data_IF_780153571593
#
_entry.id   IF_780153571593
#
_cell.length_a   1.000
_cell.length_b   1.000
_cell.length_c   1.000
_cell.angle_alpha   90.00
_cell.angle_beta   90.00
_cell.angle_gamma   90.00
#
_symmetry.space_group_name_H-M   'P 1'
#
loop_
_entity.id
_entity.type
_entity.pdbx_description
1 polymer ?
#
# COMPACT_ATOMS: atom_id res chain seq x y z
N UNK A 1 1.21 6.98 -0.97
CA UNK A 1 -0.51 6.76 -0.52
C UNK A 1 0.01 4.69 -1.55
N UNK A 2 -1.13 4.21 -0.10
CA UNK A 2 -1.10 2.54 -1.05
C UNK A 2 -2.70 2.32 -1.49
N UNK A 3 -3.14 1.52 -2.15
CA UNK A 3 -2.01 0.47 -3.12
C UNK A 3 -1.51 1.27 -3.85
N UNK A 4 -0.04 0.63 -4.14
CA UNK A 4 0.54 1.05 -5.49
C UNK A 4 0.15 0.40 -7.06
N UNK A 5 0.17 1.24 -7.50
CA UNK A 5 -0.47 0.22 -8.93
C UNK A 5 1.40 -0.02 -9.66
N UNK A 6 1.00 -1.57 -10.05
CA UNK A 6 2.25 -1.97 -10.95
C UNK A 6 1.29 -2.99 -12.12
N UNK A 7 2.46 -2.69 -13.30
CA UNK A 7 1.86 -3.35 -14.37
C UNK A 7 2.93 -4.50 -14.47
N UNK A 8 1.96 -5.73 -15.02
CA UNK A 8 2.42 -7.23 -14.94
C UNK A 8 1.35 -7.60 -16.23
N UNK A 9 2.65 -8.35 -17.06
CA UNK A 9 2.49 -9.24 -18.51
C UNK A 9 1.93 -10.26 -17.97
N UNK A 10 1.30 -10.92 -18.61
CA UNK A 10 1.15 -12.34 -18.29
C UNK A 10 1.86 -13.21 -19.57
N UNK A 11 2.75 -14.26 -19.54
CA UNK A 11 3.93 -15.09 -20.16
C UNK A 11 3.21 -15.11 -21.58
N UNK A 12 1.93 -16.38 -20.97
CA UNK A 12 1.44 -17.14 -22.23
C UNK A 12 0.82 -16.51 -22.70
N UNK A 13 0.33 -15.05 -22.70
CA UNK A 13 -1.00 -14.43 -23.32
C UNK A 13 -0.29 -13.23 -23.80
N UNK A 14 0.85 -12.75 -23.71
CA UNK A 14 1.41 -11.26 -23.69
C UNK A 14 0.47 -10.08 -23.22
N UNK A 15 -0.81 -10.67 -22.27
CA UNK A 15 -1.43 -9.77 -21.53
C UNK A 15 -0.93 -8.43 -20.90
N UNK A 16 -1.46 -7.77 -20.91
CA UNK A 16 -0.25 -6.19 -19.82
C UNK A 16 -1.87 -6.10 -19.02
N UNK A 17 -1.93 -5.89 -17.93
CA UNK A 17 -2.51 -5.83 -16.61
C UNK A 17 -2.24 -4.76 -15.61
N UNK A 18 -3.13 -4.27 -15.07
CA UNK A 18 -2.29 -3.45 -13.49
C UNK A 18 -2.89 -4.61 -12.61
N UNK A 19 -1.89 -4.87 -11.72
CA UNK A 19 -2.25 -4.80 -10.75
C UNK A 19 -2.23 -4.24 -9.30
N UNK A 20 -2.00 -4.39 -8.00
CA UNK A 20 -1.72 -3.72 -6.86
C UNK A 20 -1.48 -4.20 -6.07
N UNK A 21 -0.09 -2.92 -5.15
CA UNK A 21 0.54 -3.44 -4.32
C UNK A 21 0.47 -2.78 -2.92
N UNK A 22 -0.03 -3.56 -2.11
CA UNK A 22 -0.12 -2.94 -0.63
C UNK A 22 0.80 -2.48 0.20
N UNK A 23 1.08 -1.90 1.14
CA UNK A 23 2.37 -1.75 1.46
C UNK A 23 3.20 -2.64 2.52
N UNK A 24 2.91 -3.98 2.88
CA UNK A 24 3.44 -5.07 3.34
C UNK A 24 4.18 -5.42 2.01
N UNK A 25 3.62 -5.99 0.73
CA UNK A 25 4.43 -6.26 -0.35
C UNK A 25 5.33 -5.22 -0.83
N UNK A 26 4.93 -3.73 -0.78
CA UNK A 26 6.29 -3.21 -0.70
C UNK A 26 7.33 -3.44 -0.21
N UNK A 27 7.30 -3.43 1.19
CA UNK A 27 8.21 -3.86 1.97
C UNK A 27 8.93 -4.63 2.22
N UNK A 28 8.41 -5.84 1.37
CA UNK A 28 8.70 -6.90 1.52
C UNK A 28 9.57 -7.45 0.25
N UNK A 29 8.93 -6.39 -0.47
CA UNK A 29 9.72 -6.26 -1.88
C UNK A 29 11.27 -4.89 -1.78
N UNK A 30 11.75 -4.33 -1.37
CA UNK A 30 12.30 -3.37 -1.01
C UNK A 30 13.17 -4.38 -0.20
N UNK A 31 12.81 -4.80 0.64
CA UNK A 31 13.67 -5.89 1.47
C UNK A 31 14.52 -6.93 0.68
N UNK A 32 13.75 -7.52 -0.36
CA UNK A 32 14.32 -8.35 -1.33
C UNK A 32 14.89 -7.85 -2.33
N UNK A 33 15.07 -6.26 -2.96
CA UNK A 33 16.25 -5.93 -3.77
C UNK A 33 17.42 -5.38 -2.96
N UNK A 34 17.67 -5.59 -1.29
CA UNK A 34 18.74 -5.08 -1.15
C UNK A 34 19.24 -6.53 -1.13
N UNK A 35 18.61 -7.70 -0.91
CA UNK A 35 19.24 -9.20 -1.02
C UNK A 35 19.79 -9.29 -2.41
N UNK A 36 19.20 -8.86 -3.18
CA UNK A 36 19.34 -9.30 -4.84
C UNK A 36 20.48 -8.46 -4.85
N UNK A 37 20.68 -6.92 -4.39
CA UNK A 37 21.97 -6.25 -4.75
C UNK A 37 23.40 -7.20 -4.17
N UNK A 38 23.40 -7.08 -2.77
CA UNK A 38 23.81 -8.29 -2.52
C UNK A 38 24.39 -9.16 -3.15
N UNK A 39 23.62 -9.70 -3.68
CA UNK A 39 23.75 -11.21 -4.31
C UNK A 39 24.58 -11.11 -5.61
N UNK A 40 23.89 -9.70 -6.42
CA UNK A 40 24.44 -9.43 -7.63
C UNK A 40 25.65 -8.57 -7.53
N UNK A 41 25.94 -8.10 -6.70
CA UNK A 41 26.85 -6.43 -6.98
C UNK A 41 26.74 -5.38 -7.76
N UNK A 42 25.03 -5.17 -8.32
CA UNK A 42 24.86 -4.36 -8.69
C UNK A 42 23.04 -4.05 -8.50
N UNK A 43 22.86 -2.47 -8.69
CA UNK A 43 21.56 -2.45 -9.12
C UNK A 43 20.44 -2.91 -10.27
N UNK A 44 19.45 -3.82 -9.78
CA UNK A 44 18.54 -4.12 -10.75
C UNK A 44 18.58 -3.14 -11.94
N UNK A 45 18.65 -3.88 -13.28
CA UNK A 45 18.51 -2.97 -14.69
C UNK A 45 17.04 -3.24 -14.90
N UNK A 46 16.79 -2.33 -16.05
CA UNK A 46 15.64 -3.01 -16.71
C UNK A 46 15.54 -3.81 -17.56
N UNK A 47 14.82 -4.60 -17.79
CA UNK A 47 14.49 -6.06 -18.30
C UNK A 47 15.09 -7.56 -17.72
N UNK A 48 15.94 -6.77 -16.21
CA UNK A 48 15.98 -7.79 -15.75
C UNK A 48 15.00 -9.12 -14.82
N UNK A 49 15.02 -9.94 -14.23
CA UNK A 49 13.96 -10.61 -13.55
C UNK A 49 14.41 -9.94 -12.11
N UNK A 50 13.43 -9.53 -11.69
CA UNK A 50 12.96 -8.86 -9.89
C UNK A 50 13.68 -10.61 -9.50
N UNK A 51 12.98 -11.30 -9.08
CA UNK A 51 12.95 -12.94 -8.44
C UNK A 51 14.29 -13.69 -9.07
N UNK A 52 15.13 -13.81 -8.38
CA UNK A 52 16.35 -14.82 -8.33
C UNK A 52 16.42 -16.05 -7.54
N UNK A 53 16.88 -16.79 -8.35
CA UNK A 53 16.97 -18.28 -7.49
C UNK A 53 18.39 -17.96 -6.88
N UNK A 54 18.79 -19.75 -6.80
CA UNK A 54 19.79 -19.89 -5.92
C UNK A 54 21.45 -19.81 -6.83
N UNK A 55 21.62 -19.89 -7.98
CA UNK A 55 22.25 -19.82 -9.00
C UNK A 55 22.43 -18.60 -9.47
N UNK A 56 21.72 -17.32 -9.12
CA UNK A 56 21.28 -15.90 -9.92
C UNK A 56 20.91 -15.79 -11.05
N UNK A 57 19.81 -17.04 -11.06
CA UNK A 57 19.03 -16.84 -12.38
C UNK A 57 17.63 -16.73 -12.23
N UNK A 58 16.71 -16.12 -13.01
CA UNK A 58 15.47 -16.18 -12.25
C UNK A 58 14.75 -17.42 -12.17
N UNK A 59 13.82 -17.37 -11.11
CA UNK A 59 13.17 -18.03 -10.48
C UNK A 59 12.23 -18.71 -11.72
N UNK A 60 12.19 -20.28 -11.50
CA UNK A 60 10.84 -21.03 -12.41
C UNK A 60 9.67 -21.31 -11.63
N UNK A 61 8.72 -21.18 -12.74
CA UNK A 61 7.26 -21.52 -12.34
C UNK A 61 7.23 -22.66 -11.55
N UNK A 62 8.20 -23.96 -11.73
CA UNK A 62 7.95 -24.99 -11.11
C UNK A 62 8.48 -24.83 -9.67
N UNK A 63 9.28 -24.14 -9.36
CA UNK A 63 10.16 -23.57 -8.16
C UNK A 63 8.71 -22.86 -6.90
N UNK A 64 8.36 -21.84 -7.43
CA UNK A 64 6.62 -21.34 -6.91
C UNK A 64 5.98 -22.25 -6.72
N UNK A 65 5.48 -23.07 -7.72
CA UNK A 65 4.27 -24.45 -7.25
C UNK A 65 4.59 -25.08 -6.44
N UNK A 66 6.07 -25.29 -5.92
CA UNK A 66 6.34 -26.39 -4.57
C UNK A 66 6.75 -25.63 -3.31
N UNK A 67 6.78 -23.87 -3.67
CA UNK A 67 6.96 -23.26 -2.42
C UNK A 67 5.26 -23.19 -2.00
N UNK A 68 4.76 -22.77 -2.40
CA UNK A 68 3.32 -22.47 -1.70
C UNK A 68 2.65 -23.49 -0.70
N UNK A 69 2.82 -24.96 -1.30
CA UNK A 69 2.22 -25.54 -0.55
C UNK A 69 3.47 -26.05 0.60
N UNK A 70 4.26 -25.63 0.80
CA UNK A 70 5.51 -25.68 1.68
C UNK A 70 5.13 -24.98 2.32
N UNK A 71 4.90 -23.83 2.11
CA UNK A 71 4.80 -22.46 3.39
C UNK A 71 3.77 -22.63 4.17
N UNK A 72 2.61 -23.62 3.30
CA UNK A 72 1.34 -23.80 3.66
C UNK A 72 1.69 -25.16 4.79
N UNK A 73 2.20 -25.67 4.60
CA UNK A 73 2.55 -26.93 5.47
C UNK A 73 3.67 -26.24 6.62
N UNK A 74 4.73 -26.00 6.32
CA UNK A 74 4.74 -24.98 7.31
C UNK A 74 3.96 -24.20 8.28
N UNK A 75 3.19 -23.44 8.26
CA UNK A 75 2.19 -22.88 9.11
C UNK A 75 1.54 -23.49 9.18
N UNK A 76 1.46 -25.18 9.31
CA UNK A 76 0.59 -26.01 9.80
C UNK A 76 -0.71 -25.42 9.34
N UNK A 77 -1.12 -25.07 7.93
CA UNK A 77 -2.77 -24.75 7.17
C UNK A 77 -2.53 -25.39 5.90
N UNK A 78 -2.16 -26.80 5.54
CA UNK A 78 -2.60 -27.32 4.61
C UNK A 78 -2.84 -28.49 4.94
N UNK A 79 -3.59 -29.19 4.05
CA UNK A 79 -4.11 -30.26 4.16
C UNK A 79 -3.71 -31.03 3.24
N UNK A 80 -3.34 -32.44 3.31
CA UNK A 80 -2.94 -33.25 2.31
C UNK A 80 -4.72 -34.59 1.96
N UNK A 81 -4.86 -33.92 0.40
CA UNK A 81 -5.97 -33.77 0.21
C UNK A 81 -5.83 -35.73 -0.72
N UNK A 82 -6.96 -36.78 -0.21
CA UNK A 82 -6.99 -37.40 -0.85
C UNK A 82 -6.06 -38.02 -1.78
N UNK A 83 -5.15 -38.81 -2.20
CA UNK A 83 -4.02 -38.21 -2.94
C UNK A 83 -3.77 -40.01 -3.64
N UNK A 84 -4.00 -40.25 -4.86
CA UNK A 84 -3.66 -41.82 -5.21
C UNK A 84 -2.01 -41.70 -5.03
N UNK A 85 -1.39 -42.77 -4.82
CA UNK A 85 0.31 -42.85 -5.00
C UNK A 85 0.84 -42.36 -5.69
N UNK A 86 0.81 -42.19 -6.98
CA UNK A 86 1.32 -41.67 -7.79
C UNK A 86 1.63 -39.93 -8.00
N UNK A 87 0.46 -39.14 -7.21
CA UNK A 87 0.55 -37.86 -6.98
C UNK A 87 -0.56 -37.15 -5.50
N UNK A 88 0.62 -36.06 -4.65
CA UNK A 88 0.37 -35.46 -3.76
C UNK A 88 -0.69 -34.23 -4.25
N UNK A 89 -2.08 -34.11 -3.69
CA UNK A 89 -2.70 -33.12 -4.10
C UNK A 89 -2.73 -32.24 -2.87
N UNK A 90 -2.13 -31.60 -3.10
CA UNK A 90 -1.93 -30.07 -2.32
C UNK A 90 -3.22 -29.44 -1.80
N UNK A 91 -4.09 -28.98 -1.25
CA UNK A 91 -5.31 -27.66 -1.24
C UNK A 91 -4.62 -26.67 -1.58
N UNK A 92 -3.68 -26.23 -0.53
CA UNK A 92 -2.97 -24.86 -0.72
C UNK A 92 -2.00 -24.76 -1.59
N UNK A 93 -2.14 -23.76 -2.83
CA UNK A 93 -2.01 -23.76 -3.86
C UNK A 93 -1.47 -22.29 -4.70
N UNK A 94 -0.98 -21.89 -5.52
CA UNK A 94 -0.92 -20.55 -5.96
C UNK A 94 -2.14 -20.28 -6.65
N UNK A 95 -2.88 -21.27 -6.81
CA UNK A 95 -4.23 -21.09 -7.82
C UNK A 95 -5.38 -20.47 -6.88
N UNK A 96 -5.56 -21.43 -5.59
CA UNK A 96 -6.03 -21.12 -4.31
C UNK A 96 -6.25 -19.61 -3.92
N UNK A 97 -4.53 -19.43 -4.50
CA UNK A 97 -3.92 -17.92 -3.46
C UNK A 97 -5.06 -16.60 -4.13
N UNK A 98 -5.28 -16.89 -5.90
CA UNK A 98 -5.42 -16.19 -6.08
C UNK A 98 -6.88 -16.07 -6.15
N UNK A 99 -7.57 -17.19 -6.40
CA UNK A 99 -9.15 -17.39 -6.17
C UNK A 99 -9.44 -16.88 -4.75
N UNK A 100 -8.71 -16.61 -3.97
CA UNK A 100 -8.50 -16.13 -2.37
C UNK A 100 -8.89 -14.31 -2.48
N UNK A 101 -7.83 -14.37 -3.22
CA UNK A 101 -7.49 -12.72 -3.75
C UNK A 101 -8.64 -12.32 -4.00
N UNK A 102 -9.71 -12.95 -5.61
CA UNK A 102 -10.68 -12.86 -5.90
C UNK A 102 -11.66 -12.51 -5.20
N UNK A 103 -12.18 -13.73 -4.19
CA UNK A 103 -13.13 -14.09 -3.25
C UNK A 103 -12.74 -12.48 -2.46
N UNK A 104 -11.56 -12.39 -1.64
CA UNK A 104 -11.89 -11.39 -0.94
C UNK A 104 -11.99 -9.58 -1.27
N UNK A 105 -12.02 -10.01 -3.13
CA UNK A 105 -11.92 -8.73 -3.27
C UNK A 105 -13.76 -8.08 -3.32
N UNK A 106 -14.74 -9.61 -4.00
CA UNK A 106 -15.44 -9.82 -4.05
C UNK A 106 -16.36 -9.84 -2.54
N UNK A 107 -16.50 -10.10 -1.80
CA UNK A 107 -16.72 -10.02 -0.40
C UNK A 107 -16.53 -8.06 0.23
N UNK A 108 -15.53 -7.49 -0.11
CA UNK A 108 -15.51 -6.12 0.16
C UNK A 108 -15.91 -5.37 -0.92
N UNK A 109 -16.57 -5.23 -1.70
CA UNK A 109 -17.75 -4.87 -2.66
C UNK A 109 -16.89 -4.23 -3.55
N UNK A 110 -16.02 -4.72 -4.02
CA UNK A 110 -15.25 -3.82 -4.93
C UNK A 110 -15.48 -4.92 -6.42
N UNK A 111 -15.47 -3.19 -7.66
CA UNK A 111 -16.37 -3.89 -9.14
C UNK A 111 -15.99 -4.48 -9.56
N UNK A 112 -16.57 -5.76 -9.89
CA UNK A 112 -16.36 -6.80 -10.65
C UNK A 112 -15.14 -6.53 -11.78
N UNK A 113 -15.03 -5.33 -12.16
CA UNK A 113 -13.86 -5.11 -13.35
C UNK A 113 -12.67 -5.40 -12.43
N UNK A 114 -12.47 -4.78 -11.79
CA UNK A 114 -11.48 -4.82 -10.87
C UNK A 114 -10.50 -6.00 -10.43
N UNK A 115 -12.08 -6.78 -9.58
CA UNK A 115 -11.58 -8.26 -9.46
C UNK A 115 -10.91 -9.02 -10.69
N UNK A 116 -11.31 -9.02 -11.84
CA UNK A 116 -10.73 -9.81 -12.81
C UNK A 116 -9.57 -9.53 -13.24
N UNK A 117 -9.42 -7.49 -13.34
CA UNK A 117 -8.31 -6.90 -13.61
C UNK A 117 -6.70 -7.79 -12.50
N UNK A 118 -6.97 -7.82 -11.36
CA UNK A 118 -6.12 -8.09 -10.06
C UNK A 118 -5.75 -9.09 -10.46
N UNK A 119 -6.26 -10.19 -10.81
CA UNK A 119 -5.93 -11.18 -11.02
C UNK A 119 -5.20 -11.91 -12.16
N UNK A 120 -5.39 -11.08 -13.04
CA UNK A 120 -4.96 -10.67 -14.53
C UNK A 120 -5.79 -11.36 -15.41
N UNK A 121 -7.02 -11.61 -15.29
CA UNK A 121 -7.88 -11.74 -15.97
C UNK A 121 -8.35 -10.38 -17.12
N UNK A 122 -8.62 -10.77 -18.88
CA UNK A 122 -8.95 -10.02 -19.70
C UNK A 122 -10.26 -10.38 -19.13
N UNK A 123 -10.42 -8.57 -18.80
CA UNK A 123 -11.80 -8.48 -18.37
C UNK A 123 -12.62 -8.12 -20.41
N UNK A 124 -13.98 -8.35 -19.60
CA UNK A 124 -14.94 -9.00 -21.01
C UNK A 124 -14.84 -7.68 -22.09
N UNK A 125 -15.99 -7.88 -23.48
CA UNK A 125 -15.28 -7.19 -24.75
C UNK A 125 -14.44 -6.02 -24.86
N UNK A 126 -13.34 -5.85 -25.43
CA UNK A 126 -12.64 -5.07 -25.58
C UNK A 126 -12.65 -4.00 -25.96
N UNK A 127 -14.01 -3.31 -25.96
CA UNK A 127 -14.56 -1.79 -25.43
C UNK A 127 -14.91 -1.28 -24.03
N UNK A 128 -14.17 -2.06 -23.08
CA UNK A 128 -14.15 -0.99 -21.85
C UNK A 128 -12.62 -0.43 -21.67
N UNK A 129 -12.77 0.97 -21.69
CA UNK A 129 -11.77 2.07 -21.98
C UNK A 129 -11.19 1.73 -19.89
N UNK A 130 -12.64 1.31 -19.15
CA UNK A 130 -12.59 2.28 -17.98
C UNK A 130 -11.03 1.95 -17.35
N UNK A 131 -10.53 1.04 -17.32
CA UNK A 131 -9.12 0.95 -16.42
C UNK A 131 -8.20 1.81 -17.47
N UNK A 132 -8.23 1.77 -18.44
CA UNK A 132 -7.54 2.99 -19.20
C UNK A 132 -7.37 4.35 -18.64
N UNK A 133 -9.17 4.72 -19.33
CA UNK A 133 -9.14 6.05 -18.63
C UNK A 133 -9.56 6.25 -17.15
N UNK A 134 -9.25 5.62 -16.43
CA UNK A 134 -9.38 6.30 -14.94
C UNK A 134 -8.67 5.49 -13.90
N UNK A 135 -7.47 4.98 -14.32
CA UNK A 135 -6.65 3.99 -13.55
C UNK A 135 -6.73 4.70 -11.87
N UNK A 136 -7.14 5.90 -11.49
CA UNK A 136 -7.25 6.34 -10.14
C UNK A 136 -8.28 5.49 -9.42
N UNK A 137 -9.78 5.68 -10.37
CA UNK A 137 -10.68 5.02 -9.85
C UNK A 137 -10.53 3.60 -9.65
N UNK A 138 -10.07 2.45 -10.56
CA UNK A 138 -9.79 1.40 -10.42
C UNK A 138 -8.91 1.46 -8.73
N UNK A 139 -7.48 2.11 -8.91
CA UNK A 139 -6.86 1.84 -7.53
C UNK A 139 -7.84 2.33 -5.89
N UNK A 140 -8.83 3.36 -6.42
CA UNK A 140 -9.91 3.71 -5.19
C UNK A 140 -10.72 2.23 -4.81
N UNK A 141 -11.03 1.35 -5.81
CA UNK A 141 -12.01 0.24 -6.11
C UNK A 141 -11.13 -0.63 -4.81
N UNK A 142 -9.96 -0.93 -5.69
CA UNK A 142 -8.83 -1.94 -4.90
C UNK A 142 -8.80 -1.83 -3.32
N UNK A 143 -8.26 -0.32 -3.12
CA UNK A 143 -8.39 0.13 -1.47
C UNK A 143 -9.39 -0.39 -0.78
N UNK A 144 -10.76 -0.50 -1.06
CA UNK A 144 -11.69 -1.09 -0.70
C UNK A 144 -10.86 -2.33 0.67
N UNK A 145 -10.72 -3.12 -0.11
CA UNK A 145 -9.80 -4.65 0.18
C UNK A 145 -9.03 -4.44 1.04
N UNK A 146 -8.03 -3.59 0.75
CA UNK A 146 -6.66 -3.57 1.21
C UNK A 146 -6.60 -3.46 2.72
N UNK A 147 -7.20 -3.74 3.59
CA UNK A 147 -7.35 -3.32 4.96
C UNK A 147 -7.36 -5.81 5.45
N UNK A 148 -8.06 -5.87 4.59
CA UNK A 148 -7.84 -7.29 4.69
C UNK A 148 -6.60 -8.41 4.21
N UNK A 149 -6.28 -7.76 2.95
CA UNK A 149 -5.43 -8.21 2.03
C UNK A 149 -3.85 -7.60 2.93
N UNK A 150 -3.70 -6.58 3.21
CA UNK A 150 -2.63 -6.36 3.91
C UNK A 150 -2.37 -7.03 5.26
N UNK A 151 -1.52 -7.67 5.51
CA UNK A 151 -1.43 -8.74 6.92
C UNK A 151 -0.66 -7.27 7.82
N UNK A 152 -0.65 -6.57 7.91
CA UNK A 152 -0.38 -5.30 8.91
C UNK A 152 -1.36 -4.50 9.33
N UNK A 153 -2.52 -4.52 8.58
CA UNK A 153 -3.83 -3.87 8.87
C UNK A 153 -4.67 -5.13 9.78
N UNK A 154 -3.98 -6.16 9.78
CA UNK A 154 -5.01 -6.97 10.19
C UNK A 154 -4.22 -7.63 11.70
N UNK A 155 -2.75 -7.34 11.94
CA UNK A 155 -2.07 -7.31 12.97
C UNK A 155 -2.84 -6.44 13.99
N UNK A 156 -2.86 -5.03 13.14
CA UNK A 156 -3.41 -3.80 14.60
C UNK A 156 -4.97 -4.57 14.67
N UNK A 157 -5.48 -5.56 14.17
CA UNK A 157 -6.90 -5.74 14.39
C UNK A 157 -7.19 -7.14 15.02
N UNK A 158 -5.85 -7.54 15.10
CA UNK A 158 -5.49 -8.92 15.94
C UNK A 158 -4.86 -8.73 17.01
N UNK A 159 -4.06 -7.52 17.16
CA UNK A 159 -3.57 -6.95 18.82
C UNK A 159 -4.44 -5.70 19.35
N UNK A 160 -5.84 -5.87 18.95
CA UNK A 160 -7.12 -5.02 20.12
C UNK A 160 -7.01 -5.56 20.37
N UNK A 161 -6.48 -6.71 21.37
CA UNK A 161 -6.54 -7.31 22.50
C UNK A 161 -5.46 -7.12 23.79
N UNK A 162 -4.20 -6.64 22.97
CA UNK A 162 -3.07 -6.37 24.33
C UNK A 162 -3.41 -5.09 23.99
N UNK A 163 -3.12 -4.25 25.58
CA UNK A 163 -3.22 -3.41 26.44
C UNK A 163 -2.38 -2.26 25.41
N UNK A 164 -1.06 -2.59 25.28
CA UNK A 164 -0.27 -1.45 24.28
C UNK A 164 -1.16 -0.94 22.82
N UNK A 165 -1.93 -1.35 22.20
CA UNK A 165 -2.61 -1.11 21.02
C UNK A 165 -3.29 -0.24 21.54
N UNK A 166 -4.02 -0.09 22.61
CA UNK A 166 -5.23 0.97 22.96
C UNK A 166 -4.27 1.87 23.22
N UNK A 167 -2.93 1.96 24.34
CA UNK A 167 -2.31 2.83 24.79
C UNK A 167 -1.35 3.87 24.11
N UNK A 168 -1.35 2.96 22.53
CA UNK A 168 -0.53 3.78 21.28
C UNK A 168 -1.98 4.30 20.56
N UNK A 169 -3.05 4.40 20.49
CA UNK A 169 -3.81 4.87 19.98
C UNK A 169 -4.56 5.34 20.48
N UNK A 170 -4.58 5.92 21.88
CA UNK A 170 -5.04 7.08 22.89
C UNK A 170 -3.83 7.93 22.93
N UNK A 171 -2.47 7.48 22.80
CA UNK A 171 -1.41 8.77 23.16
C UNK A 171 -1.36 9.72 21.08
N UNK A 172 -1.68 8.93 20.61
CA UNK A 172 -1.64 9.18 19.21
C UNK A 172 -3.09 10.22 19.36
N UNK A 173 -3.90 9.88 19.65
CA UNK A 173 -5.06 11.25 19.94
C UNK A 173 -4.77 12.07 20.42
N UNK A 174 -4.34 12.00 22.06
CA UNK A 174 -3.82 13.18 22.93
C UNK A 174 -2.91 14.00 21.47
N UNK A 175 -1.93 12.83 21.11
CA UNK A 175 -0.89 13.78 20.43
C UNK A 175 -1.52 14.99 19.36
N UNK A 176 -2.74 14.41 18.79
CA UNK A 176 -3.47 15.10 17.67
C UNK A 176 -4.48 16.24 18.65
N UNK A 177 -4.38 16.17 19.47
CA UNK A 177 -5.04 17.25 20.65
C UNK A 177 -4.17 18.06 20.58
N UNK A 178 -3.05 17.90 21.62
CA UNK A 178 -1.84 18.71 22.02
C UNK A 178 -1.59 19.51 20.30
N UNK A 179 -1.14 19.34 19.46
CA UNK A 179 -1.17 19.57 17.86
C UNK A 179 -1.88 20.53 17.49
N UNK A 180 -3.44 20.39 18.01
CA UNK A 180 -4.31 21.18 17.30
C UNK A 180 -4.70 22.72 18.05
N UNK A 181 -4.24 22.35 19.54
CA UNK A 181 -3.90 23.54 20.29
C UNK A 181 -2.93 24.48 19.64
N UNK A 182 -1.91 23.71 20.14
CA UNK A 182 -1.00 24.51 19.98
C UNK A 182 -0.83 25.18 18.19
N UNK A 183 -1.54 24.21 17.26
CA UNK A 183 -2.15 25.65 16.03
C UNK A 183 -2.58 26.60 15.89
N UNK A 184 -3.56 26.52 17.14
CA UNK A 184 -4.24 27.17 17.31
C UNK A 184 -3.56 28.71 18.37
N UNK A 185 -3.09 28.03 19.39
CA UNK A 185 -2.28 29.62 20.32
C UNK A 185 -0.87 29.88 19.19
N UNK A 186 -0.48 29.69 18.22
CA UNK A 186 0.62 30.37 17.72
C UNK A 186 -0.54 31.28 16.02
N UNK A 187 -1.51 30.78 15.89
CA UNK A 187 -2.66 31.37 14.87
C UNK A 187 -2.76 32.82 15.93
N UNK A 188 -3.43 32.82 17.40
CA UNK A 188 -3.53 33.61 18.34
C UNK A 188 -2.49 34.76 18.67
N UNK A 189 -1.26 34.16 18.82
CA UNK A 189 0.14 35.03 18.84
C UNK A 189 0.57 35.59 17.67
N UNK A 190 0.08 34.99 16.05
CA UNK A 190 0.10 35.79 15.08
C UNK A 190 -0.82 36.96 14.71
N UNK A 191 -2.38 36.81 15.26
CA UNK A 191 -3.06 37.57 15.14
C UNK A 191 -2.61 38.91 16.11
N UNK A 192 -2.20 38.94 16.97
CA UNK A 192 -1.97 40.03 18.15
C UNK A 192 -0.39 40.34 17.68
N UNK A 193 0.60 39.56 17.29
CA UNK A 193 1.51 40.35 16.40
C UNK A 193 1.49 41.47 15.21
N UNK A 194 0.05 41.12 14.74
CA UNK A 194 -0.06 41.97 13.29
C UNK A 194 -1.33 43.08 13.86
N UNK A 195 -1.55 42.94 14.63
CA UNK A 195 -2.43 44.17 15.77
C UNK A 195 -1.59 45.08 16.24
N UNK A 196 -0.48 44.42 16.66
CA UNK A 196 0.83 45.40 17.43
C UNK A 196 1.37 45.89 16.14
N UNK A 197 1.77 45.14 14.96
CA UNK A 197 2.38 45.92 14.00
C UNK A 197 1.95 46.74 13.47
N UNK A 198 0.79 46.88 13.45
CA UNK A 198 -0.58 47.82 12.83
C UNK A 198 -0.61 49.23 13.57
N UNK A 199 -0.56 49.14 15.14
CA UNK A 199 -0.41 50.35 15.74
C UNK A 199 0.98 50.73 15.88
N UNK A 200 1.83 50.05 15.60
CA UNK A 200 3.31 50.56 15.75
C UNK A 200 3.22 51.71 14.68
N UNK A 201 2.80 51.18 13.16
CA UNK A 201 2.60 51.47 12.06
C UNK A 201 1.80 52.87 12.28
N UNK A 202 0.64 52.86 12.69
CA UNK A 202 -0.32 54.43 13.08
C UNK A 202 0.17 55.19 13.83
N UNK A 203 0.75 54.86 14.74
CA UNK A 203 1.76 55.95 15.79
C UNK A 203 2.67 56.46 15.33
N UNK A 204 3.19 56.04 14.13
CA UNK A 204 4.72 56.49 13.53
C UNK A 204 3.94 57.42 12.51
N UNK A 205 2.71 57.09 11.97
CA UNK A 205 2.33 57.69 10.79
C UNK A 205 1.98 59.40 11.46
N UNK A 206 1.21 59.06 12.79
CA UNK A 206 0.71 60.16 13.78
C UNK A 206 1.76 61.54 13.96
N UNK A 207 2.84 60.62 14.54
CA UNK A 207 4.39 61.09 14.71
C UNK A 207 4.71 61.99 13.23
N UNK A 208 5.00 61.45 12.63
CA UNK A 208 5.49 62.12 10.94
C UNK A 208 4.43 63.38 10.99
N UNK A 209 3.12 63.34 10.83
CA UNK A 209 2.21 64.45 10.78
C UNK A 209 2.22 65.71 11.75
N UNK A 210 2.79 65.46 12.79
CA UNK A 210 3.15 66.45 14.18
C UNK A 210 4.33 66.58 13.55
N UNK A 211 5.57 66.00 13.43
CA UNK A 211 6.62 66.71 13.22
C UNK A 211 7.00 67.78 11.71
N UNK A 212 5.79 67.51 10.36
CA UNK A 212 5.68 68.18 9.75
C UNK A 212 4.75 69.77 10.09
N UNK A 213 3.85 69.43 11.05
CA UNK A 213 3.20 70.74 12.01
C UNK A 213 3.70 71.76 12.59
N UNK A 214 5.08 71.48 12.94
CA UNK A 214 5.89 71.72 13.98
C UNK A 214 6.82 72.61 12.80
N UNK A 215 6.89 72.42 11.57
CA UNK A 215 7.62 73.32 10.64
C UNK A 215 6.87 74.61 9.97
#
# INVERSE_FOLDING_TARGET
>A
LCPVPIRLTRIKTNYTHTGYLDIDAIQALQKYLNVRYEKTGSAMKNNEPIFLGRTKQPIKDFWIAKLIPRLARNAGIQKDLNSSELVQRHEKTSHELRDLLKSTLIVEGVAPYVCELAIGHKIGDSYEKQDKLYPDKSRQEYMKASSKINIFSNIVCNMKGSADVVQYKNQIDDNRQVLSSLIKDKQYDADKNMELIQMISDLRSEVNELKKSKK
#
